data_IF_545942910111
#
_entry.id   IF_545942910111
#
_cell.length_a   1.000
_cell.length_b   1.000
_cell.length_c   1.000
_cell.angle_alpha   90.00
_cell.angle_beta   90.00
_cell.angle_gamma   90.00
#
_symmetry.space_group_name_H-M   'P 1'
#
loop_
_entity.id
_entity.type
_entity.pdbx_description
1 polymer ?
#
# COMPACT_ATOMS: atom_id res chain seq x y z
N UNK A 1 -53.52 -0.79 -6.88
CA UNK A 1 -53.50 0.44 -7.90
C UNK A 1 -52.89 1.68 -7.15
N UNK A 2 -51.55 2.21 -7.46
CA UNK A 2 -50.83 2.57 -8.27
C UNK A 2 -49.54 1.59 -7.95
N UNK A 3 -49.03 1.04 -9.32
CA UNK A 3 -47.81 0.06 -9.32
C UNK A 3 -47.42 1.11 -10.31
N UNK A 4 -46.86 2.26 -10.36
CA UNK A 4 -45.86 2.69 -11.23
C UNK A 4 -44.25 2.58 -11.46
N UNK A 5 -44.14 1.81 -12.44
CA UNK A 5 -43.06 1.93 -13.47
C UNK A 5 -41.47 1.96 -12.62
N UNK A 6 -41.06 0.97 -12.20
CA UNK A 6 -40.04 0.44 -12.13
C UNK A 6 -38.69 0.52 -13.30
N UNK A 7 -38.50 1.85 -14.46
CA UNK A 7 -38.03 1.61 -15.04
C UNK A 7 -36.65 1.20 -14.46
N UNK A 8 -36.24 -0.15 -15.16
CA UNK A 8 -35.33 -1.28 -15.25
C UNK A 8 -34.25 -0.55 -15.67
N UNK A 9 -32.89 -0.75 -13.72
CA UNK A 9 -31.89 -0.13 -14.54
C UNK A 9 -31.13 -0.74 -15.48
N UNK A 10 -30.60 0.17 -16.14
CA UNK A 10 -30.27 0.37 -17.73
C UNK A 10 -29.00 -0.88 -17.25
N UNK A 11 -29.13 -2.05 -18.81
CA UNK A 11 -28.42 -2.55 -19.06
C UNK A 11 -26.87 -2.16 -19.29
N UNK A 12 -26.71 -0.90 -19.71
CA UNK A 12 -25.78 -0.54 -19.92
C UNK A 12 -24.73 -0.59 -18.85
N UNK A 13 -25.13 -0.17 -17.76
CA UNK A 13 -24.25 0.41 -16.58
C UNK A 13 -23.25 -0.78 -16.59
N UNK A 14 -22.88 -1.99 -16.69
CA UNK A 14 -22.21 -3.18 -16.61
C UNK A 14 -21.64 -3.92 -17.80
N UNK A 15 -22.01 -3.52 -19.08
CA UNK A 15 -21.95 -4.23 -20.68
C UNK A 15 -20.26 -3.61 -20.94
N UNK A 16 -20.14 -2.32 -20.65
CA UNK A 16 -18.69 -1.37 -20.95
C UNK A 16 -17.52 -2.01 -20.41
N UNK A 17 -17.90 -2.73 -18.56
CA UNK A 17 -16.96 -3.35 -18.23
C UNK A 17 -16.19 -4.13 -18.25
N UNK A 18 -14.61 -4.10 -18.33
CA UNK A 18 -13.67 -5.12 -18.90
C UNK A 18 -13.81 -6.63 -18.24
N UNK A 19 -13.38 -7.52 -18.70
CA UNK A 19 -13.36 -8.70 -17.75
C UNK A 19 -11.92 -9.29 -17.01
N UNK A 20 -11.63 -7.85 -16.64
CA UNK A 20 -10.17 -7.95 -16.24
C UNK A 20 -10.27 -7.67 -14.28
N UNK A 21 -9.17 -7.60 -13.58
CA UNK A 21 -9.05 -7.43 -12.12
C UNK A 21 -8.87 -5.84 -12.05
N UNK A 22 -9.52 -5.38 -10.97
CA UNK A 22 -9.86 -4.21 -10.79
C UNK A 22 -10.73 -4.04 -9.50
N UNK A 23 -10.85 -2.40 -9.56
CA UNK A 23 -11.98 -1.86 -8.61
C UNK A 23 -12.86 -1.21 -9.58
N UNK A 24 -14.48 -0.56 -8.52
CA UNK A 24 -15.13 -0.15 -9.47
C UNK A 24 -15.94 0.30 -8.16
N UNK A 25 -16.30 1.94 -8.59
CA UNK A 25 -17.34 2.88 -8.08
C UNK A 25 -18.62 2.68 -8.61
N UNK A 26 -19.50 2.86 -7.50
CA UNK A 26 -20.67 3.13 -7.57
C UNK A 26 -20.92 4.19 -7.22
N UNK A 27 -21.43 5.65 -8.34
CA UNK A 27 -22.24 6.61 -7.74
C UNK A 27 -23.84 7.40 -7.67
N UNK A 28 -23.85 7.82 -6.92
CA UNK A 28 -25.30 8.77 -7.05
C UNK A 28 -25.25 9.59 -7.88
N UNK A 29 -26.56 10.28 -8.32
CA UNK A 29 -26.98 11.35 -9.14
C UNK A 29 -26.40 12.55 -9.47
N UNK A 30 -25.95 12.99 -8.22
CA UNK A 30 -24.71 13.96 -8.17
C UNK A 30 -23.40 13.83 -8.10
N UNK A 31 -23.01 12.99 -8.53
CA UNK A 31 -21.80 12.18 -8.86
C UNK A 31 -21.05 11.88 -7.19
N UNK A 32 -21.41 11.50 -6.43
CA UNK A 32 -21.22 11.58 -4.89
C UNK A 32 -21.24 10.09 -5.08
N UNK A 33 -19.68 8.98 -4.84
CA UNK A 33 -19.24 7.71 -4.62
C UNK A 33 -19.86 7.04 -3.47
N UNK A 34 -21.27 6.10 -3.60
CA UNK A 34 -21.80 6.03 -2.46
C UNK A 34 -21.20 4.10 -2.36
N UNK A 35 -20.67 3.66 -3.06
CA UNK A 35 -19.88 2.16 -2.55
C UNK A 35 -18.73 1.82 -3.28
N UNK A 36 -18.15 1.11 -2.94
CA UNK A 36 -16.13 0.53 -4.06
C UNK A 36 -16.22 -0.62 -3.20
N UNK A 37 -15.75 -1.17 -4.04
CA UNK A 37 -15.43 -2.84 -4.53
C UNK A 37 -14.57 -3.38 -5.48
N UNK A 38 -14.00 -4.24 -5.54
CA UNK A 38 -12.78 -4.79 -6.14
C UNK A 38 -13.71 -6.34 -6.45
N UNK A 39 -12.66 -6.46 -8.08
CA UNK A 39 -13.28 -7.20 -8.68
C UNK A 39 -12.49 -8.25 -9.21
N UNK A 40 -11.91 -9.69 -9.39
CA UNK A 40 -11.03 -10.32 -9.91
C UNK A 40 -11.33 -10.60 -11.64
N UNK A 41 -12.97 -9.68 -11.86
CA UNK A 41 -13.85 -9.70 -13.25
C UNK A 41 -14.61 -8.70 -12.93
N UNK A 42 -14.15 -7.19 -13.16
CA UNK A 42 -15.05 -6.08 -13.11
C UNK A 42 -16.89 -6.22 -13.77
N UNK A 43 -17.00 -6.78 -14.75
CA UNK A 43 -17.64 -7.59 -15.75
C UNK A 43 -18.89 -8.00 -15.37
N UNK A 44 -18.25 -9.19 -14.98
CA UNK A 44 -19.00 -10.38 -13.95
C UNK A 44 -19.57 -10.08 -12.48
N UNK A 45 -18.63 -9.08 -11.57
CA UNK A 45 -18.66 -8.38 -10.29
C UNK A 45 -20.12 -8.09 -10.59
N UNK A 46 -19.71 -6.60 -11.42
CA UNK A 46 -20.80 -5.31 -11.14
C UNK A 46 -22.60 -6.19 -11.61
N UNK A 47 -22.38 -6.77 -12.63
CA UNK A 47 -23.40 -7.61 -13.15
C UNK A 47 -24.26 -8.01 -12.33
N UNK A 48 -23.74 -8.55 -11.37
CA UNK A 48 -24.28 -9.72 -10.37
C UNK A 48 -25.21 -8.81 -9.00
N UNK A 49 -24.79 -7.37 -9.24
CA UNK A 49 -26.02 -6.61 -8.27
C UNK A 49 -27.06 -6.50 -8.73
N UNK A 50 -27.19 -6.67 -10.00
CA UNK A 50 -28.71 -6.53 -11.08
C UNK A 50 -28.96 -8.03 -11.11
N UNK A 51 -28.82 -8.83 -10.35
CA UNK A 51 -29.67 -10.16 -10.29
C UNK A 51 -30.17 -10.12 -9.08
N UNK A 52 -31.67 -9.97 -9.34
CA UNK A 52 -32.45 -9.92 -8.03
C UNK A 52 -32.52 -11.50 -6.86
N UNK A 53 -32.31 -12.95 -7.25
CA UNK A 53 -33.01 -13.45 -6.42
C UNK A 53 -31.76 -13.59 -4.99
N UNK A 54 -30.32 -13.41 -4.92
CA UNK A 54 -29.87 -13.53 -3.82
C UNK A 54 -29.07 -12.28 -3.42
N UNK A 55 -29.55 -10.96 -3.55
CA UNK A 55 -28.70 -9.97 -2.72
C UNK A 55 -29.40 -9.60 -1.42
N UNK A 56 -28.59 -8.88 -0.52
CA UNK A 56 -29.09 -8.68 0.58
C UNK A 56 -29.70 -7.47 0.71
N UNK A 57 -30.56 -7.10 2.31
CA UNK A 57 -31.16 -6.29 2.14
C UNK A 57 -30.51 -4.61 1.75
N UNK A 58 -29.60 -4.28 2.31
CA UNK A 58 -28.81 -3.35 1.97
C UNK A 58 -28.03 -3.21 0.69
N UNK A 59 -28.25 -3.95 -0.29
CA UNK A 59 -27.31 -4.09 -1.48
C UNK A 59 -28.78 -3.81 -2.32
N UNK A 60 -29.84 -3.48 -2.15
CA UNK A 60 -30.72 -4.01 -2.51
C UNK A 60 -31.40 -2.26 -2.77
N UNK A 61 -30.96 -2.02 -1.41
CA UNK A 61 -31.63 -0.32 -1.09
C UNK A 61 -30.24 0.50 -1.80
N UNK A 62 -29.15 -0.02 -1.91
CA UNK A 62 -27.95 0.44 -2.27
C UNK A 62 -28.03 1.13 -3.79
N UNK A 63 -28.83 -0.08 -4.37
CA UNK A 63 -29.04 -0.09 -6.27
C UNK A 63 -29.85 0.77 -6.29
N UNK A 64 -30.60 1.26 -5.74
CA UNK A 64 -31.66 2.28 -5.65
C UNK A 64 -31.47 4.15 -5.94
N UNK A 65 -29.63 3.86 -5.63
CA UNK A 65 -29.06 5.18 -5.74
C UNK A 65 -28.07 5.01 -7.01
N UNK A 66 -27.52 3.80 -7.23
CA UNK A 66 -26.84 3.95 -8.33
C UNK A 66 -27.22 4.16 -9.84
N UNK A 67 -26.60 5.27 -10.31
CA UNK A 67 -27.26 5.99 -11.43
C UNK A 67 -25.66 5.84 -12.04
N UNK A 68 -24.92 5.49 -12.13
CA UNK A 68 -23.25 5.55 -12.60
C UNK A 68 -22.69 4.38 -12.27
N UNK A 69 -21.54 3.77 -12.52
CA UNK A 69 -20.75 3.24 -12.55
C UNK A 69 -18.92 3.14 -13.56
N UNK A 70 -18.47 3.46 -12.35
CA UNK A 70 -17.14 3.63 -12.59
C UNK A 70 -15.84 2.50 -12.38
N UNK A 71 -14.91 2.43 -12.90
CA UNK A 71 -14.03 1.19 -12.80
C UNK A 71 -12.36 1.64 -13.14
N UNK A 72 -11.30 1.27 -12.14
CA UNK A 72 -9.86 1.37 -12.55
C UNK A 72 -9.69 0.16 -13.16
N UNK A 73 -9.05 -0.68 -13.85
CA UNK A 73 -8.09 -2.09 -14.13
C UNK A 73 -7.17 -1.80 -13.44
N UNK A 74 -6.24 -3.13 -13.32
CA UNK A 74 -5.24 -3.53 -12.45
C UNK A 74 -4.90 -4.77 -12.84
N UNK A 75 -3.53 -4.88 -12.87
CA UNK A 75 -2.62 -6.09 -13.79
C UNK A 75 -3.18 -7.15 -13.16
N UNK A 76 -3.28 -7.04 -11.78
CA UNK A 76 -3.31 -8.02 -10.14
C UNK A 76 -4.33 -8.15 -9.38
N UNK A 77 -4.59 -8.89 -8.55
CA UNK A 77 -5.74 -8.63 -7.75
C UNK A 77 -5.38 -8.35 -6.21
N UNK A 78 -3.98 -8.30 -6.42
CA UNK A 78 -3.31 -7.56 -5.41
C UNK A 78 -3.45 -6.14 -5.22
N UNK A 79 -3.21 -5.64 -6.25
CA UNK A 79 -2.92 -3.84 -7.11
C UNK A 79 -4.70 -3.72 -6.66
N UNK A 80 -5.45 -4.19 -7.05
CA UNK A 80 -7.14 -3.95 -6.39
C UNK A 80 -7.27 -3.95 -5.59
N UNK A 81 -7.12 -4.90 -4.96
CA UNK A 81 -7.47 -4.75 -3.08
C UNK A 81 -6.35 -3.83 -2.61
N UNK A 82 -5.38 -3.46 -2.70
CA UNK A 82 -4.76 -2.10 -2.21
C UNK A 82 -5.43 -0.57 -2.50
N UNK A 83 -6.01 -0.48 -3.87
CA UNK A 83 -6.47 0.37 -4.71
C UNK A 83 -7.57 0.51 -4.24
N UNK A 84 -8.98 -0.33 -3.80
CA UNK A 84 -9.80 -0.32 -3.46
C UNK A 84 -9.66 0.01 -1.82
N UNK A 85 -8.70 0.26 -1.01
CA UNK A 85 -8.79 0.63 0.46
C UNK A 85 -8.27 1.53 0.20
N UNK A 86 -7.41 2.05 -0.70
CA UNK A 86 -7.17 3.66 -0.97
C UNK A 86 -8.70 4.34 -1.10
N UNK A 87 -9.38 4.28 -2.10
CA UNK A 87 -10.63 5.09 -2.33
C UNK A 87 -11.46 4.72 -1.62
N UNK A 88 -11.77 3.51 -1.16
CA UNK A 88 -12.44 3.50 0.71
C UNK A 88 -12.49 4.68 1.23
N UNK A 89 -11.36 5.16 1.68
CA UNK A 89 -10.64 5.87 2.64
C UNK A 89 -10.32 7.13 2.16
N UNK A 90 -10.97 7.39 0.94
CA UNK A 90 -10.25 8.56 0.55
C UNK A 90 -12.08 9.48 0.44
N UNK A 91 -12.95 8.29 -0.28
CA UNK A 91 -14.57 8.33 -0.08
C UNK A 91 -15.31 8.25 1.15
N UNK A 92 -14.81 7.89 1.83
CA UNK A 92 -15.56 7.36 3.02
C UNK A 92 -17.03 6.74 2.62
N UNK A 93 -17.64 5.92 1.50
CA UNK A 93 -18.02 6.09 0.99
C UNK A 93 -19.70 5.24 1.91
N UNK A 94 -21.06 5.73 1.86
CA UNK A 94 -21.89 5.60 2.77
C UNK A 94 -22.11 3.45 2.96
N UNK A 95 -22.14 3.13 1.57
CA UNK A 95 -22.44 1.60 1.92
C UNK A 95 -21.10 0.25 2.19
N UNK A 96 -19.90 1.02 1.96
CA UNK A 96 -18.93 0.08 2.45
C UNK A 96 -19.29 0.22 4.00
N UNK A 97 -19.84 -1.02 4.68
CA UNK A 97 -20.03 -0.97 6.04
C UNK A 97 -18.90 -2.04 6.42
N UNK A 98 -18.20 -3.22 6.26
CA UNK A 98 -17.68 -4.23 6.79
C UNK A 98 -15.61 -3.73 6.16
N UNK A 99 -16.09 -2.19 5.79
CA UNK A 99 -14.22 -1.39 5.21
C UNK A 99 -14.40 -0.57 5.54
N UNK A 100 -15.05 0.13 6.20
CA UNK A 100 -15.22 1.16 7.07
C UNK A 100 -14.44 0.85 8.07
N UNK A 101 -14.88 -0.19 8.98
CA UNK A 101 -14.05 -0.82 9.83
C UNK A 101 -13.29 -1.37 9.09
N UNK A 102 -11.82 -1.25 9.77
CA UNK A 102 -10.55 -1.29 9.74
C UNK A 102 -10.16 -2.90 9.83
N UNK A 103 -10.71 -4.00 8.89
CA UNK A 103 -10.58 -5.52 8.50
C UNK A 103 -8.87 -4.96 7.96
N UNK A 104 -8.42 -4.73 8.56
CA UNK A 104 -6.63 -4.14 8.92
C UNK A 104 -6.06 -4.79 8.50
N UNK A 105 -5.32 -4.83 7.13
CA UNK A 105 -4.04 -4.61 6.13
C UNK A 105 -2.92 -4.94 7.31
N UNK A 106 -2.30 -6.38 7.49
CA UNK A 106 -1.01 -6.05 7.75
C UNK A 106 -0.07 -5.15 7.63
N UNK A 107 0.34 -4.03 8.78
CA UNK A 107 1.18 -3.19 8.34
C UNK A 107 2.63 -3.24 9.90
N UNK A 108 3.89 -2.83 9.04
CA UNK A 108 4.94 -3.32 10.14
C UNK A 108 4.37 -1.39 10.73
N UNK A 109 4.83 -1.98 11.55
CA UNK A 109 4.67 -0.91 12.68
C UNK A 109 6.04 -0.43 13.64
N UNK A 110 6.47 0.39 13.44
CA UNK A 110 8.12 0.93 13.97
C UNK A 110 7.14 1.70 14.89
N UNK A 111 7.72 1.51 16.51
CA UNK A 111 7.57 1.72 17.09
C UNK A 111 8.30 3.81 17.76
N UNK A 112 7.83 4.46 18.50
CA UNK A 112 8.75 6.08 18.41
C UNK A 112 8.50 6.22 19.93
N UNK A 113 7.41 5.40 21.11
CA UNK A 113 7.68 5.95 22.20
C UNK A 113 7.99 4.99 23.41
N UNK A 114 9.14 4.20 22.38
CA UNK A 114 10.13 3.36 23.78
C UNK A 114 11.15 3.69 23.71
N UNK A 115 13.14 4.17 24.05
CA UNK A 115 13.91 4.41 23.91
C UNK A 115 14.88 3.33 23.05
N UNK A 116 14.33 2.02 23.24
CA UNK A 116 14.68 0.99 21.62
C UNK A 116 13.55 0.46 21.01
N UNK A 117 13.41 1.55 20.00
CA UNK A 117 12.11 1.20 18.64
C UNK A 117 11.92 -0.09 18.41
N UNK A 118 10.83 -0.66 18.32
CA UNK A 118 10.59 -2.58 18.22
C UNK A 118 9.62 -2.24 16.34
N UNK A 119 10.29 -3.23 15.80
CA UNK A 119 8.94 -3.40 14.39
C UNK A 119 8.38 -4.84 14.66
N UNK A 120 7.38 -4.71 14.66
CA UNK A 120 6.20 -5.47 14.53
C UNK A 120 5.29 -5.78 13.65
N UNK A 121 4.16 -6.75 13.16
CA UNK A 121 2.99 -6.78 12.64
C UNK A 121 1.85 -6.28 13.34
N UNK A 122 1.28 -5.11 12.93
CA UNK A 122 0.33 -4.83 13.62
C UNK A 122 -1.11 -4.66 12.78
N UNK A 123 -2.49 -5.40 12.91
CA UNK A 123 -3.13 -4.80 11.94
C UNK A 123 -3.80 -2.94 12.38
N UNK A 124 -3.45 -2.92 12.80
CA UNK A 124 -4.02 -1.21 13.78
C UNK A 124 -2.93 -0.30 14.04
N UNK A 125 -3.37 0.16 12.23
CA UNK A 125 -2.86 1.81 12.20
C UNK A 125 -3.60 3.04 13.00
N UNK A 126 -3.17 3.59 13.67
CA UNK A 126 -3.31 4.78 14.83
C UNK A 126 -2.48 5.73 14.07
N UNK A 127 -3.14 7.00 14.54
CA UNK A 127 -2.63 8.30 14.76
C UNK A 127 -1.81 8.36 16.15
N UNK A 128 -0.79 7.47 16.40
CA UNK A 128 -0.01 7.32 17.93
C UNK A 128 1.16 8.09 17.96
N UNK A 129 1.72 8.62 16.61
CA UNK A 129 2.74 8.65 16.49
C UNK A 129 3.80 8.07 15.62
N UNK A 130 3.65 6.81 15.92
CA UNK A 130 4.48 5.62 15.30
C UNK A 130 4.61 5.91 13.93
N UNK A 131 4.98 4.76 13.09
CA UNK A 131 5.79 4.99 12.15
C UNK A 131 4.30 3.16 11.20
N UNK A 132 4.27 3.45 10.46
CA UNK A 132 3.52 2.66 9.74
C UNK A 132 3.94 2.10 8.27
N UNK A 133 4.34 1.10 7.87
CA UNK A 133 4.59 0.67 6.44
C UNK A 133 3.64 0.10 6.14
N UNK A 134 3.45 0.24 4.76
CA UNK A 134 1.89 -1.16 4.26
C UNK A 134 1.22 0.02 4.03
N UNK A 135 0.00 -0.73 3.09
CA UNK A 135 -0.96 -2.08 3.44
C UNK A 135 -0.27 -3.26 2.57
N UNK A 136 -0.15 -4.49 3.65
CA UNK A 136 0.29 -5.50 3.03
C UNK A 136 -0.58 -6.71 2.48
N UNK A 137 -0.46 -7.13 1.68
CA UNK A 137 -1.65 -7.72 1.16
C UNK A 137 -1.79 -9.20 2.52
N UNK A 138 -0.93 -9.86 2.94
CA UNK A 138 -1.29 -10.86 3.35
C UNK A 138 -0.30 -11.19 4.97
N UNK A 139 -0.42 -11.68 5.68
CA UNK A 139 0.26 -11.37 7.08
C UNK A 139 2.03 -12.18 7.01
N UNK A 140 1.51 -13.57 5.92
CA UNK A 140 2.66 -13.72 5.74
C UNK A 140 3.62 -13.39 4.79
N UNK A 141 3.40 -12.76 3.78
CA UNK A 141 4.26 -11.90 3.14
C UNK A 141 4.57 -10.94 4.18
N UNK A 142 4.08 -10.23 5.28
CA UNK A 142 4.47 -8.99 5.72
C UNK A 142 5.64 -10.15 6.92
N UNK A 143 5.39 -11.47 7.16
CA UNK A 143 6.21 -11.55 7.91
C UNK A 143 7.43 -12.19 7.22
N UNK A 144 7.54 -12.45 5.90
CA UNK A 144 8.78 -13.10 5.45
C UNK A 144 9.50 -11.24 4.82
N UNK A 145 8.96 -10.27 4.45
CA UNK A 145 9.42 -9.12 4.58
C UNK A 145 10.57 -8.52 5.89
N UNK A 146 9.49 -8.94 7.11
CA UNK A 146 10.44 -8.41 8.48
C UNK A 146 11.37 -9.64 8.81
N UNK A 147 11.24 -10.99 8.09
CA UNK A 147 12.71 -11.44 8.11
C UNK A 147 13.52 -11.47 7.72
N UNK A 148 13.39 -10.71 6.29
CA UNK A 148 14.38 -10.37 5.05
C UNK A 148 15.26 -9.30 5.71
N UNK A 149 14.11 -8.10 6.95
CA UNK A 149 14.26 -6.64 7.21
C UNK A 149 15.44 -7.15 8.34
N UNK A 150 15.09 -7.55 9.19
CA UNK A 150 15.83 -7.93 10.29
C UNK A 150 16.91 -8.66 10.38
N UNK A 151 17.89 -9.50 8.50
CA UNK A 151 18.69 -9.60 8.54
C UNK A 151 19.76 -8.35 8.54
N UNK A 152 19.46 -7.48 7.33
CA UNK A 152 20.72 -6.79 7.20
C UNK A 152 20.25 -5.51 8.04
N UNK A 153 19.20 -5.14 8.75
CA UNK A 153 18.86 -4.14 9.52
C UNK A 153 18.48 -4.82 11.18
N UNK A 154 19.47 -5.49 12.22
CA UNK A 154 19.48 -5.45 12.92
C UNK A 154 18.36 -4.81 13.82
N UNK A 155 17.39 -4.86 13.95
CA UNK A 155 15.98 -3.97 14.67
C UNK A 155 15.20 -5.30 15.53
N UNK A 156 15.01 -4.88 17.07
CA UNK A 156 14.65 -5.85 17.34
C UNK A 156 13.28 -5.91 17.09
N UNK A 157 12.49 -6.88 17.43
CA UNK A 157 11.34 -7.71 17.41
C UNK A 157 10.70 -7.77 18.98
N UNK A 158 11.25 -7.95 19.39
CA UNK A 158 10.98 -8.65 21.05
C UNK A 158 9.95 -7.29 22.04
N UNK A 159 9.33 -8.22 22.67
CA UNK A 159 8.29 -7.07 23.45
C UNK A 159 8.53 -6.85 24.81
N UNK A 160 10.06 -6.53 24.88
CA UNK A 160 10.74 -6.15 26.51
C UNK A 160 10.84 -4.97 26.63
N UNK A 161 10.05 -4.78 28.18
CA UNK A 161 10.28 -3.50 28.37
C UNK A 161 11.76 -2.68 28.71
N UNK A 162 12.19 -1.94 27.74
CA UNK A 162 13.20 -1.32 27.96
C UNK A 162 13.77 0.02 28.66
N UNK A 163 14.77 0.08 28.65
CA UNK A 163 14.67 1.33 29.54
C UNK A 163 16.27 1.76 28.57
N UNK A 164 16.48 3.05 28.59
CA UNK A 164 17.96 3.73 27.90
C UNK A 164 19.18 3.05 28.32
N UNK A 165 18.91 2.82 30.16
CA UNK A 165 20.23 1.82 30.65
C UNK A 165 19.56 0.89 31.46
N UNK A 166 20.54 -0.49 32.09
CA UNK A 166 20.51 -0.90 32.67
C UNK A 166 19.30 -2.50 32.68
N UNK A 167 19.59 -2.53 31.31
CA UNK A 167 18.84 -3.53 30.90
C UNK A 167 19.59 -4.80 31.54
N UNK A 168 18.82 -5.73 32.01
CA UNK A 168 19.48 -7.12 32.46
C UNK A 168 18.75 -8.51 31.98
N UNK A 169 18.01 -7.93 30.87
CA UNK A 169 17.39 -9.48 30.46
C UNK A 169 18.47 -10.81 29.88
N UNK A 170 18.32 -11.54 29.70
CA UNK A 170 19.26 -12.69 28.69
C UNK A 170 18.88 -12.34 27.48
N UNK A 171 19.84 -12.04 26.50
CA UNK A 171 19.96 -12.24 24.81
C UNK A 171 19.21 -13.19 24.45
N UNK A 172 18.61 -12.98 23.05
CA UNK A 172 17.84 -14.32 22.76
C UNK A 172 18.94 -14.62 21.45
N UNK A 173 18.09 -15.45 21.04
CA UNK A 173 18.80 -16.53 19.03
C UNK A 173 18.95 -15.40 18.52
N UNK A 174 17.92 -13.78 18.18
CA UNK A 174 17.92 -12.91 17.15
C UNK A 174 19.63 -12.47 17.41
N UNK A 175 19.93 -12.26 18.63
CA UNK A 175 21.18 -11.70 19.19
C UNK A 175 22.58 -12.52 18.49
N UNK A 176 22.22 -13.68 19.08
CA UNK A 176 23.44 -14.74 18.45
C UNK A 176 23.70 -14.67 16.87
N UNK A 177 22.32 -14.46 16.48
CA UNK A 177 22.33 -14.75 14.82
C UNK A 177 22.94 -13.47 14.27
N UNK A 178 22.78 -12.37 14.82
CA UNK A 178 23.39 -11.21 14.38
C UNK A 178 21.64 -10.12 14.09
N UNK A 179 20.85 -10.42 14.09
CA UNK A 179 19.26 -10.01 13.83
C UNK A 179 19.17 -8.61 15.06
N UNK A 180 19.44 -8.83 16.08
CA UNK A 180 19.48 -7.98 17.07
C UNK A 180 20.61 -7.40 17.53
N UNK A 181 20.90 -6.22 18.00
CA UNK A 181 22.31 -5.91 18.95
C UNK A 181 22.32 -5.84 20.20
N UNK A 182 20.93 -6.59 20.78
CA UNK A 182 20.82 -6.95 22.36
C UNK A 182 20.59 -5.61 23.35
N UNK A 183 19.96 -4.48 22.67
CA UNK A 183 19.85 -3.75 23.97
C UNK A 183 19.24 -4.73 24.95
N UNK A 184 18.62 -5.43 24.94
CA UNK A 184 18.34 -6.12 26.50
C UNK A 184 19.48 -6.46 27.72
N UNK A 185 20.90 -6.55 27.27
CA UNK A 185 21.31 -6.88 27.54
C UNK A 185 22.40 -5.83 27.65
N UNK A 186 22.17 -3.98 27.19
CA UNK A 186 22.96 -3.17 27.32
C UNK A 186 24.26 -2.92 26.36
N UNK A 187 23.40 -3.97 25.33
CA UNK A 187 24.66 -4.38 23.88
C UNK A 187 25.38 -3.29 23.31
N UNK A 188 24.19 -2.41 23.10
CA UNK A 188 24.11 -1.22 21.76
C UNK A 188 23.62 0.60 22.77
N UNK A 189 24.21 1.26 22.50
CA UNK A 189 23.70 2.84 22.90
C UNK A 189 22.47 2.76 22.18
N UNK A 190 21.60 4.21 22.48
CA UNK A 190 20.18 4.56 22.40
C UNK A 190 20.77 4.97 21.14
N UNK A 191 21.42 6.02 21.11
CA UNK A 191 22.14 6.82 19.82
C UNK A 191 22.34 5.87 18.50
N UNK A 192 23.38 4.76 19.01
CA UNK A 192 23.51 3.94 17.54
C UNK A 192 22.57 3.13 17.40
N UNK A 193 21.68 2.64 18.38
CA UNK A 193 20.14 2.19 18.34
C UNK A 193 19.13 3.35 16.74
N UNK A 194 18.96 4.00 17.50
CA UNK A 194 18.41 5.21 16.44
C UNK A 194 18.62 5.16 15.09
N UNK A 195 20.14 5.13 14.82
CA UNK A 195 20.42 5.24 14.02
C UNK A 195 20.17 3.81 12.46
N UNK A 196 19.79 2.56 13.01
CA UNK A 196 19.38 1.31 12.61
C UNK A 196 17.87 1.78 12.35
N UNK A 197 17.34 2.67 13.43
CA UNK A 197 15.61 2.59 13.33
C UNK A 197 15.54 3.44 12.07
N UNK A 198 16.18 4.69 12.09
CA UNK A 198 16.54 5.32 10.90
C UNK A 198 16.63 5.09 9.51
N UNK A 199 17.70 3.94 9.49
CA UNK A 199 17.71 3.11 8.25
C UNK A 199 16.70 2.55 8.06
N UNK A 200 16.11 1.69 8.61
CA UNK A 200 14.83 0.93 8.78
C UNK A 200 13.54 1.62 8.26
N UNK A 201 13.41 2.68 8.99
CA UNK A 201 12.35 3.73 8.15
C UNK A 201 12.31 4.31 6.97
N UNK A 202 13.85 4.68 6.51
CA UNK A 202 14.41 5.47 5.21
C UNK A 202 13.99 4.42 4.01
N UNK A 203 14.28 3.06 4.33
CA UNK A 203 14.41 1.72 3.26
C UNK A 203 12.75 1.60 3.20
N UNK A 204 12.00 1.38 4.42
CA UNK A 204 10.78 1.10 4.48
C UNK A 204 9.56 2.04 3.84
N UNK A 205 10.15 3.17 3.77
CA UNK A 205 9.56 4.59 2.85
C UNK A 205 9.93 4.85 1.64
N UNK A 206 10.74 3.75 1.03
CA UNK A 206 10.78 3.30 -0.74
C UNK A 206 12.08 4.54 -1.07
N UNK A 207 12.64 5.25 0.33
CA UNK A 207 13.64 5.74 0.01
C UNK A 207 15.07 4.75 -0.05
N UNK A 208 14.99 3.81 -1.40
CA UNK A 208 15.74 2.60 -1.36
C UNK A 208 17.56 3.08 -1.44
N UNK A 209 17.42 4.11 -2.88
CA UNK A 209 18.43 4.91 -3.36
C UNK A 209 19.48 5.19 -2.75
N UNK A 210 18.99 6.26 -1.27
CA UNK A 210 19.82 6.98 -0.83
C UNK A 210 20.45 5.53 0.10
N UNK A 211 19.87 4.44 0.53
CA UNK A 211 20.24 3.80 1.83
C UNK A 211 21.23 2.99 1.17
N UNK A 212 21.28 2.57 -0.42
CA UNK A 212 22.34 1.94 -1.11
C UNK A 212 23.57 2.61 -1.63
N UNK A 213 23.27 4.00 -1.34
CA UNK A 213 24.70 5.12 -1.70
C UNK A 213 25.08 5.42 -0.28
N UNK A 214 24.69 5.19 1.27
CA UNK A 214 25.04 5.26 2.06
C UNK A 214 25.74 4.21 2.80
N UNK A 215 25.51 3.35 2.44
CA UNK A 215 26.08 1.86 2.69
C UNK A 215 27.31 1.38 1.94
N UNK A 216 27.28 2.17 0.61
CA UNK A 216 28.49 1.78 -0.24
C UNK A 216 29.12 3.25 0.26
N UNK A 217 29.64 4.16 0.47
CA UNK A 217 30.29 5.25 1.09
C UNK A 217 30.64 4.36 2.65
N UNK A 218 29.81 3.89 3.23
CA UNK A 218 30.46 3.46 4.70
C UNK A 218 31.11 2.32 3.98
N UNK A 219 30.60 1.36 2.92
CA UNK A 219 31.91 0.01 2.27
C UNK A 219 33.58 0.59 2.03
N UNK A 220 33.39 1.41 1.14
CA UNK A 220 34.37 2.46 0.69
C UNK A 220 35.08 3.01 1.84
N UNK A 221 34.88 3.87 2.63
CA UNK A 221 35.37 4.39 3.86
C UNK A 221 36.11 3.27 4.64
N UNK A 222 35.28 1.98 4.86
CA UNK A 222 36.16 1.20 6.09
C UNK A 222 37.09 0.40 5.18
N UNK A 223 36.97 -0.02 3.64
CA UNK A 223 37.88 -0.29 2.84
C UNK A 223 39.27 0.56 2.95
N UNK A 224 39.29 2.09 2.96
CA UNK A 224 40.37 3.21 2.82
C UNK A 224 40.72 3.00 3.71
N UNK A 225 40.39 2.74 5.65
CA UNK A 225 40.70 2.21 6.57
C UNK A 225 41.62 0.95 7.04
N UNK A 226 41.51 0.44 6.09
CA UNK A 226 41.92 -1.14 5.96
C UNK A 226 41.12 -1.85 6.77
N UNK A 227 39.94 -1.68 6.91
CA UNK A 227 38.82 -2.72 8.32
C UNK A 227 38.20 -3.39 6.66
N UNK A 228 38.52 -4.42 6.71
CA UNK A 228 38.29 -5.09 5.76
C UNK A 228 36.83 -6.07 6.53
N UNK A 229 36.50 -6.21 7.94
CA UNK A 229 35.57 -6.64 8.58
C UNK A 229 34.21 -6.35 8.56
N UNK A 230 34.19 -4.98 8.24
CA UNK A 230 33.66 -3.69 8.68
C UNK A 230 33.00 -3.60 7.07
N UNK A 231 34.09 -3.84 6.19
CA UNK A 231 33.24 -3.24 4.73
C UNK A 231 32.84 -4.71 4.42
N UNK A 232 33.29 -5.91 4.28
CA UNK A 232 32.54 -6.85 4.50
C UNK A 232 31.23 -7.08 4.86
N UNK A 233 30.95 -6.48 5.93
CA UNK A 233 30.02 -6.66 6.43
C UNK A 233 28.94 -5.53 5.87
N UNK A 234 29.34 -4.33 5.51
CA UNK A 234 28.56 -3.68 4.56
C UNK A 234 28.21 -4.30 3.18
N UNK A 235 29.32 -5.04 2.64
CA UNK A 235 29.23 -5.23 1.21
C UNK A 235 28.17 -6.32 1.20
N UNK A 236 27.86 -6.98 2.06
CA UNK A 236 27.03 -8.47 2.28
C UNK A 236 25.75 -7.84 2.67
N UNK A 237 25.35 -6.47 3.35
CA UNK A 237 24.35 -6.16 3.62
C UNK A 237 23.91 -4.81 2.67
N UNK A 238 24.86 -4.26 1.57
CA UNK A 238 24.28 -3.73 0.21
C UNK A 238 23.72 -4.59 -0.22
N UNK A 239 24.47 -6.54 -0.74
CA UNK A 239 23.69 -6.97 -1.72
C UNK A 239 22.04 -7.53 -1.41
N UNK A 240 22.23 -7.94 0.04
CA UNK A 240 20.85 -7.84 0.37
C UNK A 240 19.67 -7.09 0.04
N UNK A 241 19.93 -5.76 0.09
CA UNK A 241 19.04 -4.86 -0.26
C UNK A 241 18.45 -4.58 -1.25
N UNK A 242 20.01 -4.75 -2.55
CA UNK A 242 19.68 -4.64 -3.95
C UNK A 242 18.56 -6.30 -3.84
N UNK A 243 18.96 -6.76 -3.74
CA UNK A 243 18.33 -8.50 -3.66
C UNK A 243 17.06 -7.88 -3.52
N UNK A 244 16.59 -7.60 -2.34
CA UNK A 244 15.03 -6.93 -1.37
C UNK A 244 14.77 -5.78 -2.80
N UNK A 245 14.95 -5.02 -3.16
CA UNK A 245 14.82 -3.71 -3.94
C UNK A 245 14.04 -4.37 -5.52
N UNK A 246 15.36 -5.65 -5.75
CA UNK A 246 15.08 -6.13 -7.07
C UNK A 246 13.16 -7.21 -7.09
N UNK A 247 13.32 -7.54 -6.01
CA UNK A 247 12.11 -8.46 -5.37
C UNK A 247 10.82 -7.48 -5.32
N UNK A 248 10.93 -6.34 -4.86
CA UNK A 248 10.06 -5.33 -4.52
C UNK A 248 9.70 -4.17 -5.92
N UNK A 249 10.68 -4.40 -6.67
CA UNK A 249 10.56 -3.74 -8.01
C UNK A 249 9.09 -4.42 -9.30
N UNK A 250 9.11 -5.81 -8.54
CA UNK A 250 7.97 -6.62 -9.66
C UNK A 250 6.63 -6.84 -8.81
N UNK A 251 6.30 -6.00 -7.44
CA UNK A 251 5.38 -6.11 -7.26
C UNK A 251 4.89 -4.61 -6.71
N UNK A 252 5.75 -3.54 -6.97
CA UNK A 252 5.17 -1.90 -6.72
C UNK A 252 5.28 -1.14 -7.95
N UNK A 253 4.12 -0.53 -7.86
CA UNK A 253 4.68 0.97 -9.13
C UNK A 253 4.97 2.09 -8.11
N UNK A 254 6.27 3.27 -8.58
CA UNK A 254 6.98 4.01 -8.11
C UNK A 254 6.23 4.69 -7.21
N UNK A 255 7.17 5.46 -6.13
CA UNK A 255 6.47 6.09 -4.79
C UNK A 255 6.61 7.71 -5.11
N UNK A 256 6.84 8.17 -6.05
CA UNK A 256 6.57 9.56 -6.60
C UNK A 256 5.12 10.10 -6.71
N UNK A 257 5.33 11.37 -6.14
CA UNK A 257 3.85 12.38 -6.61
C UNK A 257 3.73 12.61 -7.73
N UNK A 258 2.96 12.50 -8.73
CA UNK A 258 2.64 11.97 -10.24
C UNK A 258 1.30 12.30 -10.77
N UNK A 259 1.28 13.26 -11.51
CA UNK A 259 -0.13 13.65 -12.31
C UNK A 259 0.02 13.01 -13.72
N UNK A 260 -0.71 11.92 -14.29
CA UNK A 260 -0.51 11.27 -15.01
C UNK A 260 -1.44 11.68 -15.97
N UNK A 261 -1.53 12.15 -17.26
CA UNK A 261 -2.58 12.57 -18.47
C UNK A 261 -2.60 11.23 -19.34
N UNK A 262 -3.53 10.45 -19.71
CA UNK A 262 -3.53 10.04 -21.00
C UNK A 262 -4.79 10.36 -22.22
N UNK A 263 -4.05 10.27 -23.03
CA UNK A 263 -4.98 10.96 -23.80
C UNK A 263 -5.57 10.18 -25.67
N UNK A 264 -6.55 9.75 -25.63
CA UNK A 264 -6.85 9.02 -26.40
C UNK A 264 -8.20 9.71 -27.31
N UNK A 265 -7.99 9.61 -28.89
CA UNK A 265 -8.79 10.39 -29.83
C UNK A 265 -9.30 9.57 -31.02
N UNK A 266 -10.72 9.65 -31.39
CA UNK A 266 -11.02 9.58 -32.56
C UNK A 266 -11.46 10.72 -33.50
N UNK A 267 -12.27 10.39 -34.58
CA UNK A 267 -12.73 11.44 -35.27
C UNK A 267 -14.05 11.77 -34.41
N UNK A 268 -14.42 12.80 -34.03
CA UNK A 268 -15.60 13.80 -33.41
C UNK A 268 -15.42 13.29 -31.55
N UNK A 269 -14.41 12.78 -31.09
CA UNK A 269 -14.00 12.62 -29.44
C UNK A 269 -12.98 12.22 -29.30
N UNK A 270 -12.97 13.33 -27.86
CA UNK A 270 -11.62 12.53 -27.00
C UNK A 270 -11.31 12.23 -26.10
N UNK A 271 -11.09 11.78 -25.55
CA UNK A 271 -11.05 11.02 -23.77
C UNK A 271 -9.42 11.47 -23.17
N UNK A 272 -9.84 12.54 -22.12
CA UNK A 272 -8.64 12.76 -21.46
C UNK A 272 -8.96 12.08 -20.43
N UNK A 273 -7.82 11.26 -19.48
CA UNK A 273 -8.15 10.58 -18.16
C UNK A 273 -7.10 11.29 -17.46
N UNK A 274 -7.09 11.41 -16.38
CA UNK A 274 -6.53 12.24 -15.12
C UNK A 274 -5.88 11.25 -14.12
N UNK A 275 -4.88 10.80 -13.96
CA UNK A 275 -4.59 10.33 -12.46
C UNK A 275 -4.10 10.66 -12.17
N UNK A 276 -4.52 11.34 -10.43
CA UNK A 276 -3.80 11.76 -9.94
C UNK A 276 -2.93 11.16 -8.64
N UNK A 277 -1.97 10.60 -8.55
CA UNK A 277 -0.61 9.68 -7.97
C UNK A 277 -0.09 10.71 -6.93
N UNK A 278 -0.15 10.06 -5.37
CA UNK A 278 0.70 10.56 -4.24
C UNK A 278 1.14 9.77 -4.10
N UNK A 279 2.57 9.77 -3.19
CA UNK A 279 3.13 8.39 -2.37
C UNK A 279 2.99 7.34 -3.47
N UNK A 280 3.31 7.32 -4.56
CA UNK A 280 2.81 6.14 -5.07
C UNK A 280 1.19 5.18 -5.09
N UNK A 281 0.59 5.86 -5.07
CA UNK A 281 -0.74 5.63 -4.65
C UNK A 281 -1.50 6.64 -5.18
N UNK A 282 -2.50 5.38 -6.18
CA UNK A 282 -4.09 6.57 -7.77
C UNK A 282 -4.66 7.10 -5.80
N UNK A 283 -4.61 8.18 -6.29
CA UNK A 283 -5.73 8.93 -5.12
C UNK A 283 -7.02 9.14 -5.76
N UNK A 284 -6.73 9.63 -7.29
CA UNK A 284 -7.76 9.80 -7.87
C UNK A 284 -8.21 9.45 -9.25
N UNK A 285 -8.92 9.71 -10.07
CA UNK A 285 -8.95 9.53 -11.49
C UNK A 285 -9.94 10.27 -12.10
N UNK A 286 -10.14 11.12 -12.97
CA UNK A 286 -11.22 11.91 -13.39
C UNK A 286 -11.02 11.75 -15.02
N UNK A 287 -12.10 11.41 -16.07
CA UNK A 287 -12.19 11.68 -17.07
C UNK A 287 -13.22 12.76 -17.70
N UNK A 288 -12.32 13.18 -19.07
CA UNK A 288 -13.13 14.11 -19.89
C UNK A 288 -13.50 13.68 -21.08
N UNK A 289 -14.89 14.01 -21.62
CA UNK A 289 -15.23 13.76 -22.78
C UNK A 289 -15.28 15.36 -23.55
N UNK A 290 -14.42 15.42 -24.49
CA UNK A 290 -14.48 16.55 -25.18
C UNK A 290 -15.06 16.07 -26.42
N UNK A 291 -15.83 16.83 -27.47
CA UNK A 291 -16.53 16.65 -28.52
C UNK A 291 -15.94 17.42 -29.80
N UNK A 292 -15.74 16.95 -30.64
CA UNK A 292 -15.45 17.76 -31.77
C UNK A 292 -13.99 18.12 -31.33
N UNK A 293 -13.26 17.27 -31.00
CA UNK A 293 -11.48 17.07 -31.06
C UNK A 293 -11.47 16.64 -32.27
N UNK A 294 -10.63 17.68 -33.09
CA UNK A 294 -9.92 17.25 -34.19
C UNK A 294 -8.56 16.42 -33.52
N UNK A 295 -7.82 14.94 -34.09
CA UNK A 295 -7.15 14.17 -33.62
C UNK A 295 -5.69 15.06 -34.36
N UNK A 296 -5.68 15.45 -35.42
CA UNK A 296 -4.34 16.59 -35.50
C UNK A 296 -3.93 17.87 -34.75
N UNK A 297 -4.78 18.03 -33.69
CA UNK A 297 -4.56 19.36 -32.81
C UNK A 297 -4.42 18.42 -31.36
N UNK A 298 -4.06 17.59 -30.95
CA UNK A 298 -4.31 16.71 -29.67
C UNK A 298 -2.24 16.57 -29.81
#
# INVERSE_FOLDING_TARGET
MNTEQRDTATPELWQSLPNAPGVYLMKASDGTVIYVGKAVRLRTRVRSYFREKSAQALTLQMMRYVTEVDYIVTETEVEALILENNLIKAHQPRYNVKLKDDKRYPYLRVTTDEPFPRIHITRKAENDGTRYFGPFVHVRSTRQVLKQLTKFFPIRTCTLPLTETENKYRVCLDYHIGRCPGPCADKVSVTDYDEIVRKVCQFLSGNTDAVVKELTEQMEAAAEVLDFETAAKYRDTLKDVQQAITTQNMDSVSAADEDVIGIAARPDIACVQLLRVRDGKLLEREHYYLNDADPESL
#
